data_IF_857429943750
#
_entry.id   IF_857429943750
#
_cell.length_a   1.000
_cell.length_b   1.000
_cell.length_c   1.000
_cell.angle_alpha   90.00
_cell.angle_beta   90.00
_cell.angle_gamma   90.00
#
_symmetry.space_group_name_H-M   'P 1'
#
loop_
_entity.id
_entity.type
_entity.pdbx_description
1 polymer ?
#
# COMPACT_ATOMS: atom_id res chain seq x y z
N UNK A 1 -33.71 -66.54 -47.47
CA UNK A 1 -32.54 -67.85 -46.89
C UNK A 1 -30.89 -66.81 -46.52
N UNK A 2 -30.80 -66.56 -45.55
CA UNK A 2 -29.48 -66.30 -45.60
C UNK A 2 -29.17 -64.40 -45.39
N UNK A 3 -28.68 -63.91 -44.31
CA UNK A 3 -27.98 -64.34 -43.13
C UNK A 3 -27.38 -62.86 -42.92
N UNK A 4 -27.06 -62.71 -41.17
CA UNK A 4 -26.27 -62.20 -40.31
C UNK A 4 -25.14 -61.31 -40.93
N UNK A 5 -25.11 -60.21 -39.91
CA UNK A 5 -23.75 -59.44 -39.90
C UNK A 5 -23.42 -58.35 -39.47
N UNK A 6 -23.88 -57.73 -38.12
CA UNK A 6 -23.20 -56.49 -37.24
C UNK A 6 -22.12 -56.35 -37.32
N UNK A 7 -21.10 -55.73 -36.92
CA UNK A 7 -21.07 -54.54 -37.02
C UNK A 7 -19.03 -53.80 -37.15
N UNK A 8 -18.42 -52.92 -38.02
CA UNK A 8 -17.35 -52.59 -37.86
C UNK A 8 -17.04 -51.54 -37.37
N UNK A 9 -17.12 -50.97 -36.48
CA UNK A 9 -16.97 -49.73 -35.56
C UNK A 9 -15.48 -48.94 -35.67
N UNK A 10 -16.10 -48.13 -37.05
CA UNK A 10 -15.03 -47.05 -36.75
C UNK A 10 -15.62 -45.57 -34.95
N UNK A 11 -14.54 -45.75 -34.31
CA UNK A 11 -14.69 -44.95 -33.49
C UNK A 11 -13.52 -43.57 -33.88
N UNK A 12 -14.65 -42.90 -34.89
CA UNK A 12 -14.04 -41.57 -34.57
C UNK A 12 -14.14 -40.79 -33.55
N UNK A 13 -12.95 -40.30 -33.28
CA UNK A 13 -12.23 -39.89 -31.94
C UNK A 13 -12.25 -38.28 -31.90
N UNK A 14 -13.21 -37.37 -31.96
CA UNK A 14 -13.82 -36.55 -31.95
C UNK A 14 -12.73 -35.58 -30.38
N UNK A 15 -11.36 -35.49 -30.80
CA UNK A 15 -11.13 -34.64 -30.39
C UNK A 15 -11.32 -32.85 -29.61
N UNK A 16 -12.40 -32.83 -28.84
CA UNK A 16 -12.53 -31.60 -28.49
C UNK A 16 -11.88 -31.21 -27.39
N UNK A 17 -10.73 -30.24 -28.09
CA UNK A 17 -9.89 -29.29 -27.18
C UNK A 17 -10.73 -28.04 -26.47
N UNK A 18 -11.34 -28.91 -25.42
CA UNK A 18 -12.03 -27.66 -24.27
C UNK A 18 -10.28 -26.76 -23.89
N UNK A 19 -10.24 -25.73 -24.39
CA UNK A 19 -9.36 -24.81 -24.19
C UNK A 19 -10.14 -24.46 -22.38
N UNK A 20 -9.83 -25.09 -21.42
CA UNK A 20 -9.57 -24.63 -20.18
C UNK A 20 -9.16 -23.36 -20.07
N UNK A 21 -10.23 -21.86 -20.02
CA UNK A 21 -9.90 -20.90 -19.68
C UNK A 21 -8.76 -20.89 -18.22
N UNK A 22 -7.36 -20.48 -18.02
CA UNK A 22 -7.03 -20.51 -17.12
C UNK A 22 -8.01 -19.44 -15.81
N UNK A 23 -7.99 -20.12 -14.68
CA UNK A 23 -8.74 -19.93 -13.37
C UNK A 23 -7.74 -18.96 -13.15
N UNK A 24 -8.27 -17.39 -13.14
CA UNK A 24 -7.58 -16.66 -12.34
C UNK A 24 -7.89 -16.76 -10.83
N UNK A 25 -6.62 -17.70 -10.22
CA UNK A 25 -6.20 -17.60 -9.34
C UNK A 25 -6.50 -16.16 -8.39
N UNK A 26 -7.70 -16.21 -7.45
CA UNK A 26 -7.84 -14.69 -6.69
C UNK A 26 -6.13 -14.70 -5.70
N UNK A 27 -5.64 -13.41 -6.83
CA UNK A 27 -3.96 -13.28 -5.65
C UNK A 27 -4.34 -13.35 -4.42
N UNK A 28 -3.59 -14.62 -4.01
CA UNK A 28 -3.88 -14.65 -2.27
C UNK A 28 -2.37 -13.34 -2.23
N UNK A 29 -3.39 -12.34 -0.82
CA UNK A 29 -3.01 -11.22 -0.78
C UNK A 29 -1.29 -11.89 0.24
N UNK A 30 -0.55 -11.76 -0.19
CA UNK A 30 1.23 -12.17 -0.03
C UNK A 30 1.44 -10.27 0.99
N UNK A 31 0.79 -10.96 2.22
CA UNK A 31 1.08 -9.92 3.32
C UNK A 31 2.25 -10.57 4.19
N UNK A 32 3.40 -9.75 3.67
CA UNK A 32 4.68 -9.83 4.86
C UNK A 32 5.15 -8.43 4.21
N UNK A 33 4.86 -7.30 5.13
CA UNK A 33 5.83 -6.02 5.13
C UNK A 33 7.28 -6.79 4.53
N UNK A 34 7.61 -6.04 4.42
CA UNK A 34 9.59 -5.90 3.97
C UNK A 34 9.88 -5.71 5.86
N UNK A 35 9.95 -6.79 6.58
CA UNK A 35 10.64 -6.32 8.07
C UNK A 35 11.96 -5.90 7.71
N UNK A 36 12.43 -5.60 8.70
CA UNK A 36 13.71 -4.21 8.49
C UNK A 36 14.83 -5.56 8.39
N UNK A 37 15.30 -5.39 6.99
CA UNK A 37 16.59 -6.27 6.20
C UNK A 37 17.48 -5.39 7.04
N UNK A 38 18.10 -5.84 8.39
CA UNK A 38 19.16 -5.10 9.08
C UNK A 38 20.13 -4.85 8.52
N UNK A 39 20.45 -3.32 9.23
CA UNK A 39 21.28 -2.29 9.46
C UNK A 39 22.90 -2.44 8.57
N UNK A 40 23.08 -4.10 8.08
CA UNK A 40 23.93 -4.65 6.95
C UNK A 40 23.78 -4.07 6.03
N UNK A 41 22.53 -4.21 5.31
CA UNK A 41 22.96 -4.02 3.64
C UNK A 41 23.38 -2.71 3.16
N UNK A 42 24.68 -3.00 2.23
CA UNK A 42 25.27 -2.43 1.44
C UNK A 42 24.70 -2.30 0.27
N UNK A 43 24.97 -1.09 -0.01
CA UNK A 43 25.03 -0.58 -1.58
C UNK A 43 25.80 -0.32 -2.38
N UNK A 44 26.07 -0.94 -3.70
CA UNK A 44 27.31 -0.13 -4.01
C UNK A 44 26.56 0.56 -5.56
N UNK A 45 27.25 1.46 -6.14
CA UNK A 45 27.00 1.91 -7.39
C UNK A 45 27.50 1.28 -8.75
N UNK A 46 26.76 1.91 -9.90
CA UNK A 46 27.06 1.47 -11.47
C UNK A 46 27.01 2.39 -12.06
N UNK A 47 28.43 2.85 -12.88
CA UNK A 47 28.45 3.30 -13.77
C UNK A 47 27.62 3.34 -15.11
N UNK A 48 26.65 2.57 -15.09
CA UNK A 48 25.97 2.14 -15.85
C UNK A 48 24.53 2.70 -16.61
N UNK A 49 24.29 3.17 -14.57
CA UNK A 49 22.91 3.23 -14.18
C UNK A 49 22.61 4.00 -13.04
N UNK A 50 22.19 5.24 -12.95
CA UNK A 50 21.49 5.64 -11.56
C UNK A 50 21.19 4.43 -10.27
N UNK A 51 21.78 4.59 -9.56
CA UNK A 51 21.54 3.13 -8.28
C UNK A 51 20.53 3.93 -7.57
N UNK A 52 18.88 3.35 -7.61
CA UNK A 52 18.04 3.75 -6.52
C UNK A 52 17.82 3.09 -5.19
N UNK A 53 17.94 3.92 -4.48
CA UNK A 53 17.91 3.24 -2.73
C UNK A 53 16.98 3.86 -2.02
N UNK A 54 16.03 3.19 -1.33
CA UNK A 54 15.02 3.40 -0.43
C UNK A 54 15.21 3.36 0.81
N UNK A 55 14.65 4.58 1.61
CA UNK A 55 14.86 4.85 3.05
C UNK A 55 13.57 4.86 3.63
N UNK A 56 13.08 4.92 4.53
CA UNK A 56 12.21 4.72 5.21
C UNK A 56 12.16 5.83 6.14
N UNK A 57 10.78 6.94 6.30
CA UNK A 57 11.13 7.70 6.65
C UNK A 57 11.29 7.68 8.54
N UNK A 58 11.95 8.86 9.10
CA UNK A 58 12.21 8.89 10.68
C UNK A 58 13.80 7.78 10.49
N UNK A 59 14.45 6.59 9.62
CA UNK A 59 14.90 5.60 9.88
C UNK A 59 16.55 5.75 9.18
N UNK A 60 17.14 5.41 9.34
CA UNK A 60 18.45 5.76 8.85
C UNK A 60 18.72 4.69 7.78
N UNK A 61 19.26 5.67 6.74
CA UNK A 61 19.50 4.91 5.41
C UNK A 61 20.40 3.42 5.40
N UNK A 62 20.65 2.39 4.72
CA UNK A 62 21.68 1.73 4.48
C UNK A 62 22.66 2.11 4.05
N UNK A 63 23.96 1.62 3.98
CA UNK A 63 25.21 1.84 4.39
C UNK A 63 25.35 1.87 2.35
N UNK A 64 25.53 3.41 2.18
CA UNK A 64 25.73 3.82 0.82
C UNK A 64 27.34 4.10 0.03
N UNK A 65 27.88 2.87 -0.43
CA UNK A 65 29.12 3.09 -0.64
C UNK A 65 29.75 4.35 -2.00
N UNK A 66 30.50 4.81 -2.14
CA UNK A 66 31.43 5.40 -2.89
C UNK A 66 32.20 4.59 -3.93
N UNK A 67 31.67 3.23 -4.18
CA UNK A 67 32.48 2.05 -5.06
C UNK A 67 31.73 1.93 -6.28
N UNK A 68 32.09 1.31 -7.35
CA UNK A 68 31.25 0.04 -8.25
C UNK A 68 31.26 -1.66 -7.47
N UNK A 69 30.66 -2.18 -7.72
CA UNK A 69 31.31 -3.60 -7.26
C UNK A 69 32.22 -4.18 -7.37
N UNK A 70 32.79 -3.94 -8.53
CA UNK A 70 34.13 -4.61 -9.03
C UNK A 70 35.01 -3.93 -8.06
N UNK A 71 35.16 -2.52 -8.18
CA UNK A 71 36.22 -2.22 -6.96
C UNK A 71 36.08 -2.10 -5.38
N UNK A 72 35.08 -2.56 -4.77
CA UNK A 72 34.30 -2.91 -3.68
C UNK A 72 35.65 -3.79 -2.85
N UNK A 73 35.97 -4.32 -3.25
CA UNK A 73 36.84 -5.57 -2.58
C UNK A 73 38.07 -5.09 -3.30
N UNK A 74 38.78 -4.75 -3.91
CA UNK A 74 40.11 -3.98 -4.68
C UNK A 74 40.84 -3.51 -3.71
N UNK A 75 42.09 -3.58 -3.56
CA UNK A 75 43.00 -2.33 -3.11
C UNK A 75 43.01 -0.61 -3.46
N UNK A 76 42.49 -0.03 -2.99
CA UNK A 76 42.69 1.37 -3.84
C UNK A 76 43.70 2.28 -2.95
N UNK A 77 45.23 3.07 -3.75
CA UNK A 77 45.80 3.41 -3.00
C UNK A 77 45.03 5.33 -3.07
N UNK A 78 45.41 5.85 -1.62
CA UNK A 78 45.14 7.29 -1.34
C UNK A 78 43.65 7.75 -1.97
N UNK A 79 42.43 6.35 -1.70
CA UNK A 79 41.24 7.36 -2.46
C UNK A 79 41.12 8.32 -1.43
N UNK A 80 40.30 9.21 -2.65
CA UNK A 80 39.34 10.46 -1.70
C UNK A 80 38.00 10.25 -2.18
N UNK A 81 37.22 10.51 -1.17
CA UNK A 81 35.79 10.60 -1.97
C UNK A 81 34.91 11.69 -1.28
N UNK A 82 34.04 12.13 -2.47
CA UNK A 82 33.28 13.29 -1.85
C UNK A 82 31.86 13.03 -2.59
N UNK A 83 31.27 13.74 -2.16
CA UNK A 83 29.89 13.38 -2.09
C UNK A 83 28.99 14.62 -2.29
N UNK A 84 27.61 14.69 -3.32
CA UNK A 84 26.85 15.95 -3.25
C UNK A 84 25.83 15.52 -3.03
N UNK A 85 24.83 15.89 -2.52
CA UNK A 85 23.33 15.77 -2.70
C UNK A 85 22.82 16.83 -3.50
N UNK A 86 21.03 16.36 -2.45
CA UNK A 86 20.24 17.51 -3.64
C UNK A 86 20.75 18.74 -3.43
N UNK A 87 20.76 19.23 -1.75
CA UNK A 87 21.25 20.31 -1.50
C UNK A 87 22.83 21.10 -1.36
N UNK A 88 23.72 20.52 -2.44
CA UNK A 88 25.07 20.16 -2.62
C UNK A 88 26.09 19.62 -2.06
N UNK A 89 27.19 20.47 -1.45
CA UNK A 89 28.22 19.72 -0.98
C UNK A 89 27.74 18.86 0.71
N UNK A 90 28.33 17.15 0.45
CA UNK A 90 27.93 17.20 1.91
C UNK A 90 28.87 17.04 2.89
N UNK A 91 28.82 17.26 3.91
CA UNK A 91 29.81 17.71 5.07
C UNK A 91 29.00 16.92 5.95
N UNK A 92 30.12 15.96 6.94
CA UNK A 92 29.81 15.29 8.20
C UNK A 92 29.50 16.21 9.29
N UNK A 93 29.48 17.24 8.94
CA UNK A 93 29.52 18.55 10.26
C UNK A 93 27.83 18.36 10.39
N UNK A 94 27.01 18.31 9.28
CA UNK A 94 25.31 18.21 9.38
C UNK A 94 25.57 16.56 10.37
N UNK A 95 24.17 17.11 11.19
CA UNK A 95 23.85 15.76 12.20
C UNK A 95 23.08 14.64 11.86
N UNK A 96 22.66 14.98 10.66
CA UNK A 96 21.69 14.11 9.72
C UNK A 96 22.60 13.24 8.42
N UNK A 97 23.78 13.69 8.69
CA UNK A 97 25.22 13.27 7.62
C UNK A 97 25.98 12.19 8.17
N UNK A 98 25.88 10.82 7.84
CA UNK A 98 27.25 10.47 8.20
C UNK A 98 28.44 10.13 7.18
N UNK A 99 29.15 10.44 6.82
CA UNK A 99 30.41 9.53 6.03
C UNK A 99 31.43 9.25 6.65
N UNK A 100 31.79 8.22 6.77
CA UNK A 100 32.94 6.93 7.24
C UNK A 100 34.07 7.51 6.17
N UNK A 101 35.36 7.29 6.87
CA UNK A 101 36.82 7.47 5.66
C UNK A 101 36.80 6.36 4.94
N UNK A 102 36.14 5.53 4.84
CA UNK A 102 35.76 4.01 3.53
C UNK A 102 34.96 4.87 2.40
N UNK A 103 34.78 6.31 2.52
CA UNK A 103 33.14 6.66 1.46
C UNK A 103 32.08 6.15 1.89
N UNK A 104 31.55 5.26 2.70
CA UNK A 104 30.08 5.13 2.69
C UNK A 104 29.66 6.43 3.53
N UNK A 105 28.45 6.68 2.91
CA UNK A 105 27.11 7.72 2.94
C UNK A 105 26.03 6.50 3.88
N UNK A 106 25.56 7.20 4.80
CA UNK A 106 24.48 6.92 5.98
C UNK A 106 23.67 8.29 5.94
N UNK A 107 22.70 8.40 6.11
CA UNK A 107 22.14 9.58 5.95
C UNK A 107 20.75 9.36 7.58
N UNK A 108 20.93 10.08 8.04
CA UNK A 108 19.74 9.61 10.05
C UNK A 108 18.72 10.32 9.66
N UNK A 109 17.58 9.82 10.27
CA UNK A 109 16.50 10.33 10.25
C UNK A 109 16.09 11.06 9.36
N UNK A 110 16.34 9.96 8.32
CA UNK A 110 15.63 10.34 6.53
C UNK A 110 14.42 11.46 6.73
N UNK A 111 14.52 12.38 6.25
CA UNK A 111 13.24 13.03 6.02
C UNK A 111 12.87 12.69 4.66
N UNK A 112 11.49 13.50 4.17
CA UNK A 112 10.70 13.77 2.76
C UNK A 112 12.12 14.77 2.09
N UNK A 113 12.53 15.68 2.36
CA UNK A 113 13.10 16.87 1.58
C UNK A 113 14.56 16.55 1.47
N UNK A 114 15.03 15.26 2.06
CA UNK A 114 16.50 14.69 1.43
C UNK A 114 16.43 13.29 0.56
N UNK A 115 15.46 13.61 -0.12
CA UNK A 115 15.41 12.66 -1.28
C UNK A 115 15.83 13.52 -2.27
N UNK A 116 16.17 12.57 -3.78
CA UNK A 116 16.90 13.64 -4.91
C UNK A 116 18.17 12.57 -5.06
N UNK A 117 18.73 13.69 -6.26
CA UNK A 117 19.77 12.70 -6.49
C UNK A 117 21.17 13.30 -5.55
N UNK A 118 21.92 12.08 -5.59
CA UNK A 118 23.26 11.99 -4.53
C UNK A 118 24.41 11.77 -5.95
N UNK A 119 24.98 12.45 -5.99
CA UNK A 119 26.85 12.16 -6.92
C UNK A 119 27.50 12.08 -6.01
N UNK A 120 28.34 10.69 -6.08
CA UNK A 120 29.86 10.56 -5.22
C UNK A 120 31.04 10.56 -6.58
N UNK A 121 31.93 11.08 -6.08
CA UNK A 121 33.49 10.88 -7.09
C UNK A 121 34.23 10.58 -5.94
N UNK A 122 34.98 9.31 -6.82
CA UNK A 122 36.01 8.69 -5.71
C UNK A 122 37.59 9.09 -6.94
N UNK A 123 38.10 9.12 -6.18
CA UNK A 123 39.60 9.47 -6.81
C UNK A 123 40.53 8.16 -5.86
N UNK A 124 41.24 7.57 -7.14
CA UNK A 124 42.53 6.82 -6.40
C UNK A 124 43.07 6.28 -7.89
N UNK A 125 44.28 5.75 -7.44
CA UNK A 125 44.91 4.78 -7.77
C UNK A 125 45.29 3.38 -7.61
N UNK A 126 45.19 2.51 -8.76
CA UNK A 126 45.24 1.28 -8.53
C UNK A 126 46.77 0.49 -8.03
N UNK A 127 47.61 1.11 -8.67
CA UNK A 127 49.15 0.67 -8.31
C UNK A 127 49.98 2.46 -8.22
N UNK A 128 51.27 2.12 -7.62
CA UNK A 128 51.80 3.32 -7.29
C UNK A 128 52.00 4.19 -8.55
N UNK A 129 52.14 3.58 -9.60
CA UNK A 129 52.95 4.12 -10.71
C UNK A 129 51.83 4.71 -12.10
N UNK A 130 50.78 3.91 -11.47
CA UNK A 130 49.45 4.75 -12.48
C UNK A 130 48.87 5.99 -11.78
N UNK A 131 48.67 6.73 -12.97
CA UNK A 131 47.77 7.97 -12.80
C UNK A 131 46.87 8.05 -12.17
N UNK A 132 45.95 8.76 -11.81
CA UNK A 132 44.62 8.97 -10.52
C UNK A 132 43.70 8.86 -11.70
N UNK A 133 42.99 7.98 -11.23
CA UNK A 133 41.74 7.81 -11.88
C UNK A 133 40.35 8.35 -11.07
N UNK A 134 39.63 8.88 -11.95
CA UNK A 134 38.27 9.43 -11.01
C UNK A 134 37.27 8.18 -11.44
N UNK A 135 35.91 8.35 -10.73
CA UNK A 135 34.90 7.48 -10.61
C UNK A 135 33.55 8.47 -10.13
N UNK A 136 32.51 8.90 -10.92
CA UNK A 136 31.58 9.36 -11.24
C UNK A 136 30.52 8.19 -10.66
N UNK A 137 29.76 8.29 -9.46
CA UNK A 137 28.74 7.58 -9.09
C UNK A 137 27.21 8.64 -8.99
N UNK A 138 25.81 7.79 -9.40
CA UNK A 138 24.85 8.53 -9.31
C UNK A 138 24.21 7.82 -9.00
N UNK A 139 23.62 8.20 -7.76
CA UNK A 139 22.10 7.39 -6.56
C UNK A 139 21.22 8.85 -6.90
N UNK A 140 19.84 7.60 -6.90
CA UNK A 140 18.57 8.42 -6.79
C UNK A 140 17.90 7.95 -5.27
N UNK A 141 17.83 8.68 -4.32
CA UNK A 141 17.33 8.04 -3.05
C UNK A 141 16.20 8.81 -2.71
N UNK A 142 15.30 7.49 -2.43
CA UNK A 142 13.59 7.82 -2.12
C UNK A 142 13.55 7.66 -0.88
N UNK A 143 12.60 8.60 -0.26
CA UNK A 143 11.74 8.72 1.42
C UNK A 143 10.50 7.31 0.61
N UNK A 144 10.58 6.26 1.66
CA UNK A 144 9.40 5.77 1.90
C UNK A 144 8.58 5.47 2.82
N UNK A 145 7.13 5.70 3.09
CA UNK A 145 6.73 5.08 4.16
C UNK A 145 6.04 3.87 4.00
N UNK A 146 5.31 2.70 5.01
CA UNK A 146 4.65 1.67 4.93
C UNK A 146 3.35 2.17 3.97
N UNK A 147 2.36 1.49 3.78
CA UNK A 147 1.20 1.93 3.05
C UNK A 147 -0.09 2.14 4.80
N UNK A 148 -0.36 2.94 4.31
CA UNK A 148 -2.01 2.73 5.68
C UNK A 148 -2.42 2.02 4.83
N UNK A 149 -3.60 1.00 5.85
CA UNK A 149 -5.13 0.43 5.13
C UNK A 149 -5.92 0.60 5.88
N UNK A 150 -7.44 0.80 5.72
CA UNK A 150 -8.77 0.30 5.93
C UNK A 150 -8.83 -0.48 5.18
N UNK A 151 -10.47 -0.91 5.69
CA UNK A 151 -11.62 -1.66 5.20
C UNK A 151 -12.86 -0.22 4.54
N UNK A 152 -13.34 -0.53 3.31
CA UNK A 152 -14.35 0.44 2.91
C UNK A 152 -15.15 -0.86 2.97
N UNK A 153 -16.36 -0.57 3.97
CA UNK A 153 -17.32 -0.86 4.20
C UNK A 153 -18.95 -0.45 3.18
N UNK A 154 -19.18 -1.12 2.43
CA UNK A 154 -20.65 -0.98 1.60
C UNK A 154 -21.29 -1.54 2.32
N UNK A 155 -22.57 -1.05 2.18
CA UNK A 155 -24.47 -1.60 2.90
C UNK A 155 -25.51 -1.06 2.46
N UNK A 156 -26.48 -1.61 2.01
CA UNK A 156 -27.46 -1.66 1.52
C UNK A 156 -28.86 -1.23 2.69
N UNK A 157 -29.16 -0.74 3.04
CA UNK A 157 -30.50 -0.85 3.85
C UNK A 157 -32.31 -0.53 2.73
N UNK A 158 -33.42 -1.00 2.88
CA UNK A 158 -34.47 -0.25 2.42
C UNK A 158 -34.20 0.83 3.58
N UNK A 159 -35.19 1.93 3.20
CA UNK A 159 -35.48 2.98 3.53
C UNK A 159 -36.58 3.27 3.72
N UNK A 160 -36.85 4.87 4.82
CA UNK A 160 -38.21 5.61 4.56
C UNK A 160 -38.49 6.52 3.09
N UNK A 161 -39.20 6.69 2.76
CA UNK A 161 -38.91 8.44 1.63
C UNK A 161 -37.79 9.00 1.95
N UNK A 162 -37.10 8.80 1.24
CA UNK A 162 -35.89 9.53 1.05
C UNK A 162 -35.57 10.99 1.67
N UNK A 163 -37.22 11.78 1.53
CA UNK A 163 -37.46 13.17 2.33
C UNK A 163 -37.66 12.98 4.08
N UNK A 164 -37.33 12.22 4.36
CA UNK A 164 -37.71 11.76 5.76
C UNK A 164 -36.73 11.88 6.80
N UNK A 165 -37.45 12.93 7.86
CA UNK A 165 -36.21 12.48 8.39
C UNK A 165 -35.49 11.52 9.78
N UNK A 166 -36.22 9.93 9.34
CA UNK A 166 -35.92 8.92 9.85
C UNK A 166 -34.61 8.14 9.37
N UNK A 167 -34.69 8.27 8.44
CA UNK A 167 -33.50 8.06 7.50
C UNK A 167 -31.88 8.50 8.01
N UNK A 168 -31.56 10.19 8.79
CA UNK A 168 -31.06 10.95 8.86
C UNK A 168 -30.52 10.20 10.22
N UNK A 169 -31.79 9.86 11.61
CA UNK A 169 -32.04 9.39 12.53
C UNK A 169 -30.94 8.00 12.50
N UNK A 170 -31.36 7.40 12.06
CA UNK A 170 -31.19 5.66 10.92
C UNK A 170 -29.79 5.77 11.27
N UNK A 171 -29.14 6.69 9.85
CA UNK A 171 -27.47 6.56 9.89
C UNK A 171 -26.90 7.07 10.84
N UNK A 172 -26.94 7.98 11.88
CA UNK A 172 -26.76 8.27 13.50
C UNK A 172 -26.29 7.36 14.13
N UNK A 173 -27.93 6.86 14.62
CA UNK A 173 -27.84 5.44 15.13
C UNK A 173 -26.84 4.42 14.45
N UNK A 174 -26.85 3.90 13.36
CA UNK A 174 -26.01 3.07 12.49
C UNK A 174 -24.27 3.57 12.66
N UNK A 175 -23.91 4.06 12.54
CA UNK A 175 -22.55 4.85 13.16
C UNK A 175 -21.74 4.93 14.37
N UNK A 176 -22.97 4.76 15.58
CA UNK A 176 -22.56 5.02 16.83
C UNK A 176 -22.54 3.21 17.32
N UNK A 177 -23.76 2.63 16.66
CA UNK A 177 -23.48 1.16 17.03
C UNK A 177 -22.07 0.97 16.05
N UNK A 178 -21.57 0.80 15.12
CA UNK A 178 -20.59 0.72 14.21
C UNK A 178 -19.24 0.91 15.44
N UNK A 179 -19.40 2.02 15.48
CA UNK A 179 -17.97 2.37 16.31
C UNK A 179 -18.07 2.04 17.77
N UNK A 180 -19.19 1.61 18.22
CA UNK A 180 -19.15 0.97 19.73
C UNK A 180 -18.66 -0.69 19.45
N UNK A 181 -19.47 -1.32 18.25
CA UNK A 181 -18.68 -2.38 17.88
C UNK A 181 -16.87 -2.13 18.29
N UNK A 182 -16.15 -1.79 17.31
CA UNK A 182 -15.01 -1.91 17.28
C UNK A 182 -13.69 -0.62 18.33
N UNK A 183 -14.50 -0.24 19.23
CA UNK A 183 -14.09 0.68 20.59
C UNK A 183 -12.80 0.01 20.91
N UNK A 184 -13.47 -1.27 21.49
CA UNK A 184 -12.49 -2.13 22.03
C UNK A 184 -11.00 -2.40 21.37
N UNK A 185 -10.98 -2.55 20.21
CA UNK A 185 -10.16 -2.93 19.47
C UNK A 185 -9.31 -1.72 19.18
N UNK A 186 -9.20 -0.63 19.39
CA UNK A 186 -8.59 1.09 19.01
C UNK A 186 -9.05 1.36 17.74
N UNK A 187 -10.31 0.78 16.81
CA UNK A 187 -10.70 1.42 15.50
C UNK A 187 -11.57 2.17 15.42
N UNK A 188 -11.35 3.18 14.43
CA UNK A 188 -13.03 4.20 14.28
C UNK A 188 -13.56 3.45 12.97
N UNK A 189 -15.20 3.90 13.19
CA UNK A 189 -15.47 3.93 11.39
C UNK A 189 -16.43 4.87 11.39
N UNK A 190 -15.51 5.82 10.07
CA UNK A 190 -16.25 6.99 9.59
C UNK A 190 -16.99 6.56 8.39
N UNK A 191 -18.30 7.65 8.42
CA UNK A 191 -18.84 7.51 7.09
C UNK A 191 -18.41 8.57 6.13
N UNK A 192 -18.32 7.61 4.52
CA UNK A 192 -17.62 8.73 3.66
C UNK A 192 -18.57 8.74 2.91
N UNK A 193 -19.70 8.19 3.04
CA UNK A 193 -20.84 8.59 1.76
C UNK A 193 -22.70 8.34 2.50
N UNK A 194 -23.39 8.37 2.63
CA UNK A 194 -24.83 8.39 2.37
C UNK A 194 -25.77 9.04 1.11
N UNK A 195 -26.21 7.82 0.77
CA UNK A 195 -26.89 8.20 -0.76
C UNK A 195 -28.70 7.37 -0.93
N UNK A 196 -29.82 8.29 -0.79
CA UNK A 196 -30.95 7.55 -0.69
C UNK A 196 -31.32 7.74 -2.49
N UNK A 197 -32.06 6.36 -2.54
CA UNK A 197 -32.16 5.95 -4.05
C UNK A 197 -33.56 5.92 -4.10
N UNK A 198 -34.55 5.92 -5.05
CA UNK A 198 -35.55 5.01 -5.41
C UNK A 198 -35.31 4.05 -6.33
N UNK A 199 -34.86 3.13 -6.14
CA UNK A 199 -35.02 1.73 -7.01
C UNK A 199 -36.12 0.97 -7.54
N UNK A 200 -36.23 0.92 -8.68
CA UNK A 200 -37.27 0.00 -9.46
C UNK A 200 -36.41 -1.58 -9.16
N UNK A 201 -37.40 -2.72 -8.59
CA UNK A 201 -37.13 -3.85 -8.01
C UNK A 201 -38.09 -4.58 -9.08
N UNK A 202 -36.94 -6.02 -9.62
CA UNK A 202 -37.44 -6.57 -10.61
C UNK A 202 -39.01 -6.85 -10.79
N UNK A 203 -39.43 -7.30 -9.35
CA UNK A 203 -40.51 -7.96 -9.53
C UNK A 203 -42.02 -7.25 -8.45
N UNK A 204 -40.87 -6.06 -7.87
CA UNK A 204 -41.35 -5.74 -6.37
C UNK A 204 -41.94 -4.32 -6.22
N UNK A 205 -42.05 -3.24 -7.41
CA UNK A 205 -41.72 -2.11 -7.40
C UNK A 205 -41.07 -0.89 -7.57
N UNK A 206 -41.34 0.21 -7.14
CA UNK A 206 -40.59 0.77 -6.79
C UNK A 206 -40.30 0.80 -5.38
N UNK A 207 -39.04 1.07 -4.54
CA UNK A 207 -38.91 0.82 -3.21
C UNK A 207 -37.42 2.01 -2.94
N UNK A 208 -37.38 2.47 -1.92
CA UNK A 208 -36.74 3.92 -1.14
C UNK A 208 -35.54 2.63 -0.76
N UNK A 209 -34.43 3.23 -0.67
CA UNK A 209 -32.91 2.12 -0.27
C UNK A 209 -32.15 3.13 0.08
N UNK A 210 -31.34 2.83 0.71
CA UNK A 210 -30.12 3.72 1.74
C UNK A 210 -29.02 2.77 1.26
N UNK A 211 -27.91 3.53 0.21
CA UNK A 211 -26.59 3.10 0.47
C UNK A 211 -25.06 4.23 1.17
N UNK A 212 -24.71 3.26 1.87
CA UNK A 212 -23.80 3.59 2.93
C UNK A 212 -22.51 2.97 2.77
N UNK A 213 -21.59 3.95 2.49
CA UNK A 213 -19.97 3.48 2.24
C UNK A 213 -19.18 4.30 3.75
N UNK A 214 -18.70 3.28 4.41
CA UNK A 214 -18.10 3.55 5.60
C UNK A 214 -16.31 3.14 5.52
N UNK A 215 -15.31 4.24 5.98
CA UNK A 215 -14.41 3.72 6.45
C UNK A 215 -13.78 3.32 7.52
N UNK A 216 -13.72 1.84 7.84
CA UNK A 216 -12.61 1.25 8.91
C UNK A 216 -11.14 1.51 9.03
N UNK A 217 -11.25 2.20 9.91
CA UNK A 217 -9.68 2.54 10.39
C UNK A 217 -9.02 1.97 11.49
N UNK A 218 -7.87 1.24 12.19
CA UNK A 218 -7.35 1.46 13.09
C UNK A 218 -6.35 2.23 13.40
N UNK A 219 -5.90 2.67 14.79
CA UNK A 219 -4.78 3.95 15.21
C UNK A 219 -3.68 3.03 15.81
N UNK A 220 -2.61 3.43 15.22
CA UNK A 220 -1.57 3.27 15.74
C UNK A 220 -1.10 3.33 17.15
N UNK A 221 -1.26 2.11 18.43
CA UNK A 221 -0.88 2.95 19.73
C UNK A 221 0.38 3.28 19.83
N UNK A 222 0.55 4.45 19.57
CA UNK A 222 2.06 5.17 19.59
C UNK A 222 2.04 5.05 21.27
N UNK A 223 3.52 4.68 21.37
CA UNK A 223 4.83 4.45 22.39
C UNK A 223 4.39 4.60 22.86
N UNK A 224 3.31 4.14 24.18
CA UNK A 224 3.81 3.65 25.73
C UNK A 224 4.90 2.68 25.70
N UNK A 225 5.94 3.14 25.99
CA UNK A 225 7.00 2.16 26.03
C UNK A 225 6.78 1.01 26.92
N UNK A 226 7.21 0.22 26.09
CA UNK A 226 6.98 -1.56 26.90
C UNK A 226 6.23 -2.74 26.19
N UNK A 227 6.29 -3.81 25.98
CA UNK A 227 5.22 -4.85 25.96
C UNK A 227 4.37 -4.89 24.72
N UNK A 228 4.86 -4.65 23.25
CA UNK A 228 3.77 -5.25 22.43
C UNK A 228 4.99 -5.92 21.49
N UNK A 229 5.15 -7.33 21.87
CA UNK A 229 5.16 -8.20 20.83
C UNK A 229 4.44 -9.05 20.49
N UNK A 230 3.01 -8.64 20.71
CA UNK A 230 2.04 -9.42 20.68
C UNK A 230 0.93 -9.30 19.38
N UNK A 231 0.47 -9.86 18.23
CA UNK A 231 -0.45 -9.83 17.62
C UNK A 231 -1.69 -8.82 17.71
N UNK A 232 -1.91 -9.08 19.34
CA UNK A 232 -3.11 -7.92 19.57
C UNK A 232 -2.94 -6.91 19.31
N UNK A 233 -1.76 -5.89 19.26
CA UNK A 233 -1.17 -4.15 18.66
C UNK A 233 -1.25 -4.79 17.53
N UNK A 234 -1.22 -5.73 16.29
CA UNK A 234 -0.94 -4.93 14.79
C UNK A 234 -2.12 -4.52 14.58
N UNK A 235 -1.86 -3.25 13.84
CA UNK A 235 -3.18 -2.56 13.69
C UNK A 235 -3.93 -3.23 12.49
N UNK A 236 -3.07 -4.28 12.16
CA UNK A 236 -3.91 -5.20 10.39
C UNK A 236 -4.65 -6.45 11.42
N UNK A 237 -4.40 -6.94 12.38
CA UNK A 237 -4.90 -8.13 12.97
C UNK A 237 -5.93 -7.32 13.56
N UNK A 238 -5.96 -6.24 14.99
CA UNK A 238 -6.89 -5.43 15.18
C UNK A 238 -8.11 -4.94 13.92
N UNK A 239 -7.88 -4.80 12.35
CA UNK A 239 -8.50 -4.85 11.54
C UNK A 239 -9.33 -5.51 11.38
N UNK A 240 -8.60 -6.85 10.96
CA UNK A 240 -9.38 -8.25 10.39
C UNK A 240 -10.27 -8.68 11.52
N UNK A 241 -9.94 -8.27 12.56
CA UNK A 241 -11.09 -8.52 14.12
C UNK A 241 -12.29 -7.46 13.94
N UNK A 242 -12.15 -6.02 13.93
CA UNK A 242 -13.10 -5.01 13.77
C UNK A 242 -13.83 -5.80 12.30
N UNK A 243 -13.71 -6.20 11.16
CA UNK A 243 -14.00 -7.27 9.90
C UNK A 243 -14.71 -7.56 10.42
N UNK A 244 -14.17 -8.82 11.27
CA UNK A 244 -15.27 -10.16 11.61
C UNK A 244 -16.76 -9.81 12.70
N UNK A 245 -16.24 -8.87 13.57
CA UNK A 245 -17.03 -8.34 14.44
C UNK A 245 -18.37 -7.40 13.22
N UNK A 246 -17.69 -6.75 12.84
CA UNK A 246 -18.72 -5.74 11.37
C UNK A 246 -19.65 -7.05 10.73
N UNK A 247 -19.05 -8.05 10.18
CA UNK A 247 -19.77 -8.85 9.88
C UNK A 247 -20.95 -9.56 10.38
N UNK A 248 -20.28 -10.34 11.62
CA UNK A 248 -21.25 -10.76 12.49
C UNK A 248 -22.50 -9.99 13.13
N UNK A 249 -22.19 -8.35 13.19
CA UNK A 249 -23.00 -7.64 13.31
C UNK A 249 -24.54 -8.06 12.15
N UNK A 250 -24.34 -7.97 11.38
CA UNK A 250 -24.78 -7.75 10.05
C UNK A 250 -25.64 -8.76 9.70
N UNK A 251 -24.93 -9.93 10.08
CA UNK A 251 -25.84 -11.59 9.84
C UNK A 251 -26.90 -11.60 11.54
N UNK A 252 -25.53 -10.75 12.05
CA UNK A 252 -27.15 -10.92 13.63
C UNK A 252 -28.51 -10.26 13.28
N UNK A 253 -28.32 -9.24 12.81
CA UNK A 253 -29.23 -8.37 12.03
C UNK A 253 -30.29 -9.06 11.72
N UNK A 254 -29.96 -9.81 10.55
CA UNK A 254 -30.60 -10.92 9.18
C UNK A 254 -31.08 -11.90 10.71
N UNK A 255 -30.65 -12.28 11.23
CA UNK A 255 -31.29 -13.58 12.36
C UNK A 255 -32.02 -13.44 13.50
N UNK A 256 -31.94 -12.36 13.65
CA UNK A 256 -33.21 -11.42 14.55
C UNK A 256 -34.22 -10.83 13.86
N UNK A 257 -33.89 -10.56 12.62
CA UNK A 257 -35.10 -10.05 11.88
C UNK A 257 -36.11 -11.65 11.47
N UNK A 258 -35.61 -12.77 11.18
CA UNK A 258 -36.17 -13.73 10.83
C UNK A 258 -36.86 -14.45 11.98
N UNK A 259 -36.92 -13.98 13.02
CA UNK A 259 -37.47 -14.58 13.91
C UNK A 259 -38.39 -13.59 14.55
N UNK A 260 -38.37 -12.41 14.08
CA UNK A 260 -39.60 -11.14 14.47
C UNK A 260 -40.98 -11.41 13.46
N UNK A 261 -42.03 -11.64 13.87
CA UNK A 261 -43.12 -12.06 12.99
C UNK A 261 -43.52 -10.46 12.02
N UNK A 262 -43.60 -10.52 11.39
CA UNK A 262 -44.70 -9.49 10.42
C UNK A 262 -45.42 -8.66 11.21
N UNK A 263 -45.59 -7.11 10.90
CA UNK A 263 -44.94 -6.58 9.78
C UNK A 263 -43.26 -6.07 10.29
N UNK A 264 -42.69 -6.09 9.13
CA UNK A 264 -41.09 -6.02 8.70
C UNK A 264 -40.96 -4.10 9.13
N UNK A 265 -39.78 -3.84 10.03
CA UNK A 265 -39.52 -2.35 10.18
C UNK A 265 -39.45 -1.49 9.05
N UNK A 266 -39.73 -0.02 8.73
CA UNK A 266 -39.62 0.77 7.71
C UNK A 266 -38.17 0.48 7.14
N UNK A 267 -37.02 0.70 7.86
CA UNK A 267 -35.78 0.77 7.32
C UNK A 267 -34.69 -0.46 8.50
N UNK A 268 -34.92 -1.34 6.67
CA UNK A 268 -34.00 -2.32 7.95
C UNK A 268 -32.86 -3.46 6.52
N UNK A 269 -32.03 -3.95 7.54
CA UNK A 269 -30.48 -4.09 6.31
C UNK A 269 -31.13 -5.44 5.22
N UNK A 270 -30.45 -4.91 4.15
CA UNK A 270 -30.63 -5.91 2.66
C UNK A 270 -29.50 -6.79 2.64
N UNK A 271 -29.81 -8.11 2.92
CA UNK A 271 -29.29 -9.33 3.35
C UNK A 271 -28.55 -9.49 2.02
N UNK A 272 -27.17 -9.57 2.10
CA UNK A 272 -25.94 -9.72 1.16
C UNK A 272 -25.68 -8.80 0.48
N UNK A 273 -25.65 -7.98 1.08
CA UNK A 273 -25.28 -6.27 0.04
C UNK A 273 -24.61 -5.71 1.17
N UNK A 274 -23.48 -6.20 2.12
CA UNK A 274 -22.63 -5.81 3.14
C UNK A 274 -21.18 -6.53 1.98
N UNK A 275 -20.41 -5.44 1.32
CA UNK A 275 -19.10 -5.96 1.11
C UNK A 275 -17.96 -5.05 2.15
N UNK A 276 -17.11 -5.92 2.21
CA UNK A 276 -15.69 -5.02 2.76
C UNK A 276 -14.45 -5.66 1.98
N UNK A 277 -13.74 -4.39 1.20
CA UNK A 277 -12.82 -4.20 0.35
C UNK A 277 -11.80 -3.74 1.33
N UNK A 278 -10.47 -4.30 1.39
CA UNK A 278 -9.36 -4.17 2.03
C UNK A 278 -8.96 -2.73 0.77
N UNK A 279 -8.51 -1.94 1.28
CA UNK A 279 -7.97 -0.67 0.47
C UNK A 279 -7.26 0.15 0.93
N UNK A 280 -5.26 0.03 0.26
CA UNK A 280 -4.33 -0.07 0.45
C UNK A 280 -4.69 2.17 0.53
N UNK A 281 -3.74 2.71 1.22
CA UNK A 281 -3.56 4.04 0.96
C UNK A 281 -1.74 4.85 1.47
N UNK A 282 -1.50 5.73 0.56
CA UNK A 282 -0.20 6.32 0.89
C UNK A 282 -0.55 7.76 1.54
N UNK A 283 0.04 8.61 2.26
CA UNK A 283 0.22 9.68 2.56
C UNK A 283 0.14 10.98 1.16
N UNK A 284 -0.50 12.58 1.69
CA UNK A 284 -0.42 12.98 0.19
C UNK A 284 1.14 13.34 -0.22
N UNK A 285 1.77 13.23 -1.72
CA UNK A 285 2.96 13.45 -1.67
C UNK A 285 3.49 12.08 -2.19
N UNK A 286 2.87 11.22 -1.76
CA UNK A 286 3.43 9.52 -1.81
C UNK A 286 2.74 8.88 -2.88
N UNK A 287 3.34 7.94 -3.25
CA UNK A 287 2.19 6.63 -4.08
C UNK A 287 3.12 5.61 -4.31
N UNK A 288 2.73 4.45 -4.62
CA UNK A 288 3.07 2.91 -5.08
C UNK A 288 2.82 3.06 -6.52
N UNK A 289 3.94 2.69 -7.16
CA UNK A 289 4.67 2.22 -8.25
C UNK A 289 5.49 1.40 -8.16
N UNK A 290 4.84 -0.43 -8.81
CA UNK A 290 5.71 -1.30 -8.71
C UNK A 290 6.79 -1.12 -9.58
N UNK A 291 6.63 -0.60 -11.03
CA UNK A 291 6.90 -0.71 -12.10
C UNK A 291 8.25 0.33 -12.19
N UNK A 292 8.03 1.55 -11.40
CA UNK A 292 8.75 2.79 -11.02
C UNK A 292 9.75 2.44 -9.77
N UNK A 293 9.00 1.80 -8.72
CA UNK A 293 9.88 1.37 -8.38
C UNK A 293 9.97 -0.44 -7.53
N UNK A 294 10.84 -0.81 -8.04
CA UNK A 294 10.87 -2.16 -8.35
C UNK A 294 11.67 -2.94 -7.11
N UNK A 295 11.90 -1.52 -6.16
CA UNK A 295 12.83 -2.36 -5.29
C UNK A 295 11.74 -2.27 -3.91
N UNK A 296 10.63 -1.66 -3.99
CA UNK A 296 9.54 -1.54 -2.95
C UNK A 296 8.31 -2.02 -3.83
N UNK A 297 8.09 -2.65 -3.98
CA UNK A 297 6.86 -2.40 -5.11
C UNK A 297 4.94 -1.59 -4.31
N UNK A 298 5.26 -2.58 -2.64
CA UNK A 298 3.93 -2.35 -1.84
C UNK A 298 4.50 -0.75 -1.21
N UNK A 299 5.56 -0.19 -1.25
CA UNK A 299 5.54 0.68 -0.47
C UNK A 299 4.98 2.13 -1.48
N UNK A 300 4.54 2.67 -0.32
CA UNK A 300 4.38 4.43 -0.36
C UNK A 300 5.73 5.07 -0.66
N UNK A 301 6.43 5.15 -1.84
CA UNK A 301 7.42 6.30 -2.28
C UNK A 301 6.97 7.48 -2.59
N UNK A 302 8.28 8.14 -2.02
CA UNK A 302 7.69 9.98 -2.57
C UNK A 302 7.51 10.39 -3.78
N UNK A 303 6.31 11.04 -4.29
CA UNK A 303 6.40 11.13 -5.65
C UNK A 303 7.44 12.47 -6.06
N UNK A 304 7.97 11.50 -7.20
CA UNK A 304 9.19 12.45 -8.16
C UNK A 304 8.79 14.15 -8.29
N UNK A 305 9.99 14.67 -8.72
CA UNK A 305 9.69 15.80 -9.96
C UNK A 305 8.72 15.17 -11.04
N UNK A 306 7.83 15.95 -11.52
CA UNK A 306 7.60 16.05 -12.67
C UNK A 306 5.94 15.00 -12.11
N UNK A 307 5.66 14.88 -10.73
CA UNK A 307 4.34 15.12 -10.66
C UNK A 307 4.01 15.27 -8.96
N UNK A 308 2.69 14.83 -8.56
CA UNK A 308 2.35 14.97 -7.35
C UNK A 308 1.01 14.46 -6.85
N UNK A 309 0.47 13.73 -5.36
CA UNK A 309 -0.22 13.20 -5.33
C UNK A 309 -1.13 14.11 -4.02
N UNK A 310 -2.46 14.63 -4.26
CA UNK A 310 -3.47 15.53 -3.63
C UNK A 310 -3.66 15.31 -2.15
N UNK A 311 -4.56 13.98 -2.13
CA UNK A 311 -5.70 13.35 -1.61
C UNK A 311 -4.80 11.72 -0.74
N UNK A 312 -5.01 11.11 -0.33
CA UNK A 312 -4.46 9.72 0.59
C UNK A 312 -4.94 8.66 -0.87
N UNK A 313 -4.57 9.18 -1.98
CA UNK A 313 -4.67 8.13 -3.27
C UNK A 313 -3.40 7.19 -3.02
N UNK A 314 -3.60 6.38 -4.09
CA UNK A 314 -2.31 5.58 -3.88
C UNK A 314 -1.27 5.59 -5.39
N UNK A 315 -1.49 6.71 -5.91
CA UNK A 315 -0.72 6.83 -7.27
C UNK A 315 -0.02 8.13 -7.11
N UNK A 316 0.81 8.71 -7.69
CA UNK A 316 1.26 9.88 -7.92
C UNK A 316 1.03 10.08 -9.68
N UNK A 317 0.12 11.47 -9.64
CA UNK A 317 -0.06 11.90 -10.90
C UNK A 317 0.96 12.68 -11.46
N UNK A 318 0.81 12.89 -12.85
CA UNK A 318 1.60 13.65 -13.47
C UNK A 318 1.34 14.86 -13.34
N UNK A 319 2.38 15.58 -13.17
CA UNK A 319 2.33 17.21 -13.17
C UNK A 319 3.86 17.83 -13.75
N UNK A 320 4.32 18.82 -14.65
CA UNK A 320 4.63 19.24 -14.92
C UNK A 320 5.61 20.28 -14.25
N UNK A 321 4.86 20.99 -13.51
CA UNK A 321 5.19 22.25 -12.91
C UNK A 321 5.42 21.69 -11.70
N UNK A 322 5.47 20.66 -11.32
CA UNK A 322 5.83 20.10 -9.71
C UNK A 322 7.70 20.16 -9.90
N UNK A 323 8.01 20.78 -8.81
CA UNK A 323 9.74 20.82 -9.12
C UNK A 323 10.62 20.23 -8.10
N UNK A 324 9.59 19.77 -6.79
CA UNK A 324 9.64 19.32 -5.52
C UNK A 324 9.58 17.78 -5.58
N UNK A 325 10.35 16.83 -4.74
CA UNK A 325 9.81 15.56 -4.00
C UNK A 325 8.91 15.32 -3.23
N UNK A 326 7.70 14.95 -3.38
CA UNK A 326 6.50 14.69 -2.36
C UNK A 326 5.69 16.18 -2.79
N UNK A 327 5.71 16.69 -3.54
CA UNK A 327 4.54 17.47 -3.85
C UNK A 327 2.72 17.10 -4.14
N UNK A 328 2.33 17.88 -3.26
CA UNK A 328 0.55 17.35 -2.61
C UNK A 328 -0.02 18.25 -3.99
N UNK A 329 0.35 19.13 -4.10
CA UNK A 329 -0.44 20.06 -5.73
C UNK A 329 0.45 19.95 -7.12
N UNK A 330 -0.47 20.16 -8.20
CA UNK A 330 0.16 21.02 -9.27
C UNK A 330 -0.33 22.14 -9.29
#
# INVERSE_FOLDING_TARGET
MGGEGRPGTRLGLLFVLLLAAPAVQPSQGFLRSAGPRRNSLKIVGSIIFPVKVYVKLDHNSPRILCVTNHLRNSELIDPIFRWNGPGGYLSSENSSVQISPTGTLILRHFKSHLSGVYNCSLHYKLTATQPDKKLLLKYVIYAYSDPQYYYELTVRYHAAPCNSFHNISFEKALIQILNKLVAELSCEVILIKSECHHVKMQRGGLQNELFFTFSVTCLDREEDNRLCQQRACDASHRLNQAKYLIERFFKQEVEVRKKTAEPLPEIYYIEGTLQMVWIDRCYPGYGMNALRHPGCPECCVICSPGSYNPSNGIHCLHCDKSLKYGATKC
#
